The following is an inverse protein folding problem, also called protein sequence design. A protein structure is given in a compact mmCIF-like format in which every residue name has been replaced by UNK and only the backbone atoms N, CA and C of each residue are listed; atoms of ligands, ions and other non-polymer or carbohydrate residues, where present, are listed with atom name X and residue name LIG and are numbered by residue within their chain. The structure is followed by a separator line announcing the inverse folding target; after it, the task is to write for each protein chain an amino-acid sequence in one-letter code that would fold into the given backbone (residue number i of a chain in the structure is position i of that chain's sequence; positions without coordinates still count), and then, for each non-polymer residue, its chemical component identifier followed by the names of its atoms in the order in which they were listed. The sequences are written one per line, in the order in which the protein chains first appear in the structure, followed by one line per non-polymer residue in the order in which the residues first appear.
data_IF_248321016108
#
_entry.id   IF_248321016108
#
_cell.length_a   1.000
_cell.length_b   1.000
_cell.length_c   1.000
_cell.angle_alpha   90.00
_cell.angle_beta   90.00
_cell.angle_gamma   90.00
#
_symmetry.space_group_name_H-M   'P 1'
#
loop_
_entity.id
_entity.type
_entity.pdbx_description
1 polymer ?
#
# COMPACT_ATOMS: atom_id res chain seq x y z
N UNK A 1 24.11 -32.49 64.08
CA UNK A 1 25.67 -31.56 64.31
C UNK A 1 24.76 -30.53 63.44
N UNK A 2 23.78 -29.46 63.88
CA UNK A 2 23.84 -28.24 63.04
C UNK A 2 25.19 -27.13 63.17
N UNK A 3 25.81 -27.12 61.52
CA UNK A 3 26.86 -26.25 61.86
C UNK A 3 26.37 -24.62 61.73
N UNK A 4 26.77 -23.71 62.78
CA UNK A 4 26.45 -22.67 63.42
C UNK A 4 27.06 -21.86 61.93
N UNK A 5 26.13 -21.48 61.14
CA UNK A 5 26.88 -20.05 60.07
C UNK A 5 27.13 -18.83 60.83
N UNK A 6 28.44 -18.88 60.42
CA UNK A 6 29.29 -17.55 61.09
C UNK A 6 27.99 -15.92 61.01
N UNK A 7 28.07 -15.39 61.36
CA UNK A 7 27.15 -14.21 61.71
C UNK A 7 27.68 -13.30 60.30
N UNK A 8 28.24 -12.93 60.01
CA UNK A 8 28.67 -12.40 58.29
C UNK A 8 28.02 -12.97 57.25
N UNK A 9 27.56 -14.42 56.99
CA UNK A 9 27.10 -15.28 56.40
C UNK A 9 25.56 -15.24 56.58
N UNK A 10 25.07 -15.04 57.81
CA UNK A 10 23.36 -14.52 57.76
C UNK A 10 23.27 -13.28 57.83
N UNK A 11 23.69 -11.82 58.02
CA UNK A 11 24.33 -10.25 57.64
C UNK A 11 23.88 -10.34 55.85
N UNK A 12 24.87 -11.18 55.00
CA UNK A 12 25.11 -11.10 53.62
C UNK A 12 23.29 -11.61 53.47
N UNK A 13 22.74 -13.05 53.39
CA UNK A 13 21.84 -13.75 53.19
C UNK A 13 20.95 -12.81 53.51
N UNK A 14 20.83 -12.00 54.77
CA UNK A 14 19.70 -11.27 55.25
C UNK A 14 19.45 -9.75 53.60
N UNK A 15 20.63 -9.17 53.77
CA UNK A 15 20.34 -8.53 53.05
C UNK A 15 20.40 -7.91 51.31
N UNK A 16 20.45 -9.56 51.06
CA UNK A 16 20.18 -10.06 49.31
C UNK A 16 18.78 -10.57 49.75
N UNK A 17 18.24 -11.00 50.50
CA UNK A 17 16.61 -11.26 50.78
C UNK A 17 16.00 -9.94 50.90
N UNK A 18 16.30 -8.49 51.60
CA UNK A 18 16.02 -7.88 51.96
C UNK A 18 16.11 -6.51 50.29
N UNK A 19 17.12 -6.99 49.79
CA UNK A 19 17.39 -6.50 48.57
C UNK A 19 16.18 -6.68 46.98
N UNK A 20 15.84 -8.13 47.36
CA UNK A 20 14.83 -8.93 46.58
C UNK A 20 13.76 -8.29 46.79
N UNK A 21 13.62 -8.75 47.94
CA UNK A 21 12.10 -7.23 48.54
C UNK A 21 12.21 -6.41 48.43
N UNK A 22 12.98 -5.28 48.17
CA UNK A 22 12.68 -4.09 47.70
C UNK A 22 12.58 -4.13 46.09
N UNK A 23 13.24 -5.34 45.07
CA UNK A 23 12.99 -4.83 44.04
C UNK A 23 11.36 -5.59 43.65
N UNK A 24 10.83 -6.55 44.73
CA UNK A 24 9.96 -6.60 45.00
C UNK A 24 8.34 -6.11 44.77
N UNK A 25 8.74 -5.05 45.98
CA UNK A 25 7.99 -3.90 45.89
C UNK A 25 8.37 -2.57 45.03
N UNK A 26 9.17 -2.60 44.44
CA UNK A 26 9.04 -1.63 42.95
C UNK A 26 7.88 -1.42 42.56
N UNK A 27 7.07 -1.05 42.27
CA UNK A 27 6.03 -0.94 41.28
C UNK A 27 6.59 -1.31 39.99
N UNK A 28 5.95 -2.29 39.25
CA UNK A 28 6.00 -2.37 37.43
C UNK A 28 5.55 -1.49 37.31
N UNK A 29 6.38 0.07 36.82
CA UNK A 29 6.10 0.76 36.11
C UNK A 29 5.93 -0.18 34.63
N UNK A 30 4.43 -0.73 34.50
CA UNK A 30 3.86 -0.47 33.26
C UNK A 30 3.70 0.45 33.27
N UNK A 31 4.54 0.82 32.70
CA UNK A 31 3.64 2.33 31.89
C UNK A 31 2.29 1.65 31.08
N UNK A 32 1.04 2.16 31.49
CA UNK A 32 -0.58 1.81 31.03
C UNK A 32 -0.44 3.04 30.18
N UNK A 33 0.31 3.00 29.04
CA UNK A 33 0.18 3.92 27.68
C UNK A 33 -1.53 3.19 27.89
N UNK A 34 -1.87 3.92 28.34
CA UNK A 34 -3.59 4.59 28.17
C UNK A 34 -3.70 5.44 27.37
N UNK A 35 -3.47 4.85 25.97
CA UNK A 35 -3.56 5.40 24.88
C UNK A 35 -5.29 6.00 25.10
N UNK A 36 -5.14 7.21 25.48
CA UNK A 36 -6.82 7.50 25.68
C UNK A 36 -7.25 7.72 24.14
N UNK A 37 -8.09 6.75 23.66
CA UNK A 37 -9.09 7.70 22.49
C UNK A 37 -9.68 8.83 23.15
N UNK A 38 -9.16 9.81 22.41
CA UNK A 38 -9.42 11.21 22.50
C UNK A 38 -9.90 11.10 20.84
N UNK A 39 -11.36 11.20 21.05
CA UNK A 39 -12.20 11.07 19.70
C UNK A 39 -11.28 12.17 18.71
N UNK A 40 -10.10 12.46 18.56
CA UNK A 40 -9.36 13.27 17.61
C UNK A 40 -9.36 12.42 16.48
N UNK A 41 -10.65 12.51 15.36
CA UNK A 41 -10.50 12.53 14.28
C UNK A 41 -8.81 12.69 14.29
N UNK A 42 -8.02 11.67 13.85
CA UNK A 42 -6.79 11.45 13.21
C UNK A 42 -6.90 11.97 12.01
N UNK A 43 -7.33 13.23 11.76
CA UNK A 43 -6.99 13.61 9.86
C UNK A 43 -5.52 13.57 10.07
N UNK A 44 -5.21 12.40 8.97
CA UNK A 44 -4.52 12.23 8.16
C UNK A 44 -3.93 13.50 7.29
N UNK A 45 -3.35 14.85 8.03
CA UNK A 45 -3.14 15.59 7.45
C UNK A 45 -2.40 14.93 5.94
N UNK A 46 -2.36 14.84 5.00
CA UNK A 46 -1.47 14.72 4.15
C UNK A 46 -0.03 15.86 4.34
N UNK A 47 0.49 14.98 4.89
CA UNK A 47 2.00 15.06 4.95
C UNK A 47 2.28 15.86 3.86
N UNK A 48 2.46 17.00 3.02
CA UNK A 48 2.71 17.28 1.85
C UNK A 48 4.84 17.30 1.75
N UNK A 49 4.42 16.72 2.74
CA UNK A 49 6.04 15.85 2.71
C UNK A 49 6.74 14.66 2.10
N UNK A 50 5.67 13.48 1.34
CA UNK A 50 5.50 12.62 0.56
C UNK A 50 5.01 12.25 -0.12
N UNK A 51 5.29 12.05 -1.37
CA UNK A 51 4.98 11.69 -2.89
C UNK A 51 4.77 9.96 -3.14
N UNK A 52 3.25 9.62 -3.19
CA UNK A 52 3.14 8.21 -3.60
C UNK A 52 4.35 7.70 -4.87
N UNK A 53 5.08 6.52 -4.73
CA UNK A 53 5.50 6.03 -6.21
C UNK A 53 5.05 4.64 -6.15
N UNK A 54 5.46 3.98 -7.24
CA UNK A 54 5.20 2.74 -7.27
C UNK A 54 6.54 2.45 -8.07
N UNK A 55 7.43 1.48 -7.06
CA UNK A 55 8.84 1.07 -7.50
C UNK A 55 9.00 -0.55 -7.75
N UNK A 56 10.06 -0.95 -8.25
CA UNK A 56 9.98 -2.85 -8.24
C UNK A 56 10.84 -2.75 -6.80
N UNK A 57 10.37 -3.67 -6.24
CA UNK A 57 10.83 -4.34 -4.77
C UNK A 57 11.61 -5.45 -5.02
N UNK A 58 12.60 -5.80 -3.96
CA UNK A 58 14.01 -7.00 -4.23
C UNK A 58 12.62 -8.07 -4.71
N UNK A 59 11.36 -8.42 -5.04
CA UNK A 59 10.66 -9.43 -5.23
C UNK A 59 10.66 -9.77 -6.90
N UNK A 60 11.05 -8.15 -7.59
CA UNK A 60 10.25 -7.67 -8.46
C UNK A 60 8.77 -7.33 -9.00
N UNK A 61 8.15 -7.10 -7.92
CA UNK A 61 6.77 -6.41 -7.99
C UNK A 61 7.02 -5.28 -7.86
N UNK A 62 5.61 -4.49 -8.46
CA UNK A 62 5.51 -2.93 -8.62
C UNK A 62 4.59 -2.27 -7.23
N UNK A 63 5.62 -2.22 -6.47
CA UNK A 63 4.95 -2.07 -5.05
C UNK A 63 4.85 -0.61 -4.76
N UNK A 64 3.97 -0.25 -3.65
CA UNK A 64 3.95 1.58 -3.09
C UNK A 64 4.58 1.61 -2.32
N UNK A 65 5.35 2.60 -2.34
CA UNK A 65 6.61 2.95 -1.35
C UNK A 65 6.17 4.33 -1.44
N UNK A 66 6.57 5.57 -1.01
CA UNK A 66 6.70 6.87 -0.97
C UNK A 66 8.29 7.76 -0.68
N UNK A 67 8.28 8.62 -1.68
CA UNK A 67 9.54 9.59 -1.89
C UNK A 67 9.56 10.77 -1.00
N UNK A 68 10.19 11.28 -0.71
CA UNK A 68 10.27 12.84 -0.60
C UNK A 68 9.21 13.82 -1.17
N UNK A 69 7.98 14.46 -1.22
CA UNK A 69 6.76 15.27 -2.00
C UNK A 69 8.17 17.14 -2.33
N UNK A 70 7.51 17.28 -3.29
CA UNK A 70 8.34 18.92 -3.22
C UNK A 70 6.61 19.69 -3.29
N UNK A 71 6.93 20.72 -1.91
CA UNK A 71 5.60 21.61 -1.80
C UNK A 71 4.89 22.47 -3.25
N UNK A 72 5.34 21.72 -4.52
CA UNK A 72 4.58 22.49 -6.03
C UNK A 72 3.37 21.94 -5.93
N UNK A 73 3.00 22.51 -7.43
CA UNK A 73 1.36 22.61 -8.24
C UNK A 73 1.90 20.91 -8.79
N UNK A 74 0.51 20.50 -9.27
CA UNK A 74 0.51 19.45 -9.74
C UNK A 74 1.70 18.75 -10.76
N UNK A 75 1.92 19.64 -11.55
CA UNK A 75 2.73 19.27 -12.88
C UNK A 75 3.66 19.10 -12.40
N UNK A 76 4.69 20.00 -11.19
CA UNK A 76 6.11 20.03 -10.81
C UNK A 76 6.16 19.12 -9.86
N UNK A 77 4.93 18.21 -9.24
CA UNK A 77 4.76 16.71 -8.58
C UNK A 77 4.72 15.68 -9.34
N UNK A 78 4.40 15.89 -10.61
CA UNK A 78 4.19 14.48 -11.58
C UNK A 78 5.45 15.06 -11.86
N UNK A 79 6.55 15.60 -12.45
CA UNK A 79 7.85 15.63 -12.78
C UNK A 79 8.60 14.94 -11.97
N UNK A 80 8.34 15.47 -10.45
CA UNK A 80 9.68 15.22 -9.47
C UNK A 80 9.50 13.37 -9.22
N UNK A 81 7.56 13.25 -9.33
CA UNK A 81 7.76 11.47 -9.31
C UNK A 81 8.05 11.10 -10.17
N UNK A 82 8.02 11.42 -11.79
CA UNK A 82 8.50 10.95 -12.77
C UNK A 82 9.77 10.69 -12.90
N UNK A 83 10.32 11.51 -12.33
CA UNK A 83 12.07 11.60 -12.24
C UNK A 83 12.67 10.50 -10.96
N UNK A 84 11.65 10.06 -9.79
CA UNK A 84 12.18 9.23 -8.88
C UNK A 84 12.09 7.63 -9.54
N UNK A 85 11.43 7.88 -11.08
CA UNK A 85 11.20 6.45 -11.49
C UNK A 85 12.53 6.28 -12.30
N UNK A 86 13.31 7.22 -12.34
CA UNK A 86 14.45 7.07 -13.87
C UNK A 86 15.60 6.28 -12.82
N UNK A 87 15.85 5.25 -13.23
CA UNK A 87 17.66 4.90 -12.62
C UNK A 87 18.53 6.15 -12.94
N UNK A 88 19.25 6.39 -11.52
CA UNK A 88 20.26 7.20 -11.20
C UNK A 88 19.47 8.27 -11.46
N UNK A 89 18.46 8.75 -11.34
CA UNK A 89 17.56 9.92 -11.65
C UNK A 89 18.28 11.13 -10.45
N UNK A 90 17.87 12.50 -10.52
CA UNK A 90 17.90 12.84 -9.20
C UNK A 90 17.57 12.86 -7.82
N UNK A 91 16.35 12.05 -7.81
CA UNK A 91 15.80 11.94 -6.43
C UNK A 91 16.31 10.07 -6.39
N UNK A 92 17.82 9.43 -7.20
CA UNK A 92 18.20 8.14 -6.47
C UNK A 92 18.25 7.96 -4.56
N UNK A 93 18.80 9.34 -4.53
CA UNK A 93 19.22 8.99 -2.79
C UNK A 93 17.69 8.84 -1.70
N UNK A 94 16.23 9.19 -2.48
CA UNK A 94 15.42 9.32 -1.80
C UNK A 94 14.86 7.77 -1.65
N UNK A 95 14.93 6.74 -2.68
CA UNK A 95 14.81 5.68 -3.03
C UNK A 95 14.96 4.61 -1.71
N UNK A 96 13.62 4.09 -0.47
CA UNK A 96 13.97 3.82 0.04
C UNK A 96 14.63 2.45 -0.08
N UNK A 97 15.26 1.77 1.45
CA UNK A 97 15.70 0.21 0.79
C UNK A 97 15.10 -0.76 0.40
N UNK A 98 14.92 -1.78 -0.17
CA UNK A 98 14.81 -3.28 -0.61
C UNK A 98 13.58 -2.60 -2.24
N UNK A 99 13.62 -1.23 -2.17
CA UNK A 99 13.10 -0.76 -3.54
C UNK A 99 14.21 -0.32 -4.83
N UNK A 100 13.97 -0.72 -5.99
CA UNK A 100 14.39 0.12 -7.43
C UNK A 100 13.63 0.79 -8.05
N UNK A 101 13.98 1.85 -8.85
CA UNK A 101 13.77 2.63 -10.34
C UNK A 101 13.74 1.16 -11.12
N UNK A 102 12.83 1.51 -12.35
CA UNK A 102 12.60 0.93 -13.45
C UNK A 102 12.54 1.74 -14.69
N UNK A 103 12.60 3.12 -14.89
CA UNK A 103 12.60 3.90 -15.97
C UNK A 103 13.97 3.66 -16.28
N UNK A 104 14.60 3.18 -17.31
CA UNK A 104 16.11 3.85 -18.42
C UNK A 104 16.50 4.33 -17.83
N UNK A 105 18.23 4.18 -17.03
CA UNK A 105 19.07 5.63 -16.74
C UNK A 105 19.31 6.68 -18.24
N UNK A 106 19.63 7.59 -17.94
CA UNK A 106 19.74 8.86 -18.99
C UNK A 106 18.23 9.48 -19.65
N UNK A 107 17.54 8.69 -19.45
CA UNK A 107 15.77 9.40 -19.90
C UNK A 107 15.53 10.28 -19.23
N UNK A 108 14.84 11.57 -20.05
CA UNK A 108 14.69 12.97 -19.33
C UNK A 108 13.19 13.45 -20.01
N UNK A 109 12.73 13.51 -18.80
CA UNK A 109 11.17 14.15 -18.97
C UNK A 109 11.72 15.43 -19.52
N UNK A 110 10.98 15.61 -20.90
CA UNK A 110 10.98 16.64 -21.80
C UNK A 110 9.99 17.69 -21.68
N UNK A 111 8.61 17.43 -21.44
CA UNK A 111 7.33 18.30 -21.04
C UNK A 111 6.48 17.24 -20.32
N UNK A 112 5.50 18.25 -20.12
CA UNK A 112 4.60 17.68 -19.44
C UNK A 112 3.67 19.02 -19.46
N UNK A 113 2.08 18.27 -19.70
CA UNK A 113 1.19 19.34 -19.44
C UNK A 113 -0.29 17.99 -19.14
N UNK A 114 -1.38 19.04 -17.75
CA UNK A 114 -1.99 18.50 -17.38
C UNK A 114 -3.79 18.99 -17.60
N UNK A 115 -4.47 18.60 -18.66
CA UNK A 115 -5.75 18.81 -18.89
C UNK A 115 -7.17 18.02 -18.81
N UNK A 116 -7.95 18.52 -17.87
CA UNK A 116 -8.80 17.59 -17.73
C UNK A 116 -9.10 16.46 -16.92
N UNK A 117 -7.85 16.49 -16.01
CA UNK A 117 -6.93 15.24 -15.74
C UNK A 117 -6.51 14.29 -15.90
N UNK A 118 -6.09 14.95 -17.50
CA UNK A 118 -5.33 13.75 -18.26
C UNK A 118 -3.79 14.45 -18.20
N UNK A 119 -3.12 13.40 -17.79
CA UNK A 119 -1.44 14.37 -17.90
C UNK A 119 -0.71 13.08 -19.01
N UNK A 120 -0.04 14.29 -19.94
CA UNK A 120 0.71 14.32 -20.91
C UNK A 120 2.04 13.93 -20.43
N UNK A 121 2.79 13.20 -20.36
CA UNK A 121 3.96 13.37 -20.11
C UNK A 121 5.21 12.66 -21.38
N UNK A 122 5.62 13.33 -21.40
CA UNK A 122 6.86 13.22 -23.22
C UNK A 122 8.43 13.00 -22.35
N UNK A 123 8.41 11.78 -22.74
CA UNK A 123 9.69 11.35 -22.49
C UNK A 123 11.23 11.57 -23.50
N UNK A 124 12.05 11.16 -23.08
CA UNK A 124 13.42 11.04 -24.22
C UNK A 124 13.72 9.99 -24.68
N UNK A 125 14.09 8.98 -25.86
CA UNK A 125 13.57 8.33 -26.49
C UNK A 125 14.92 7.15 -25.58
N UNK A 126 15.30 7.37 -24.81
CA UNK A 126 16.00 6.33 -23.81
C UNK A 126 15.27 5.09 -23.08
N UNK A 127 13.80 5.89 -22.67
CA UNK A 127 12.97 5.41 -22.27
C UNK A 127 12.62 3.92 -23.13
N UNK A 128 12.78 3.94 -24.42
CA UNK A 128 12.99 2.92 -25.47
C UNK A 128 13.87 1.66 -25.21
N UNK A 129 14.70 2.14 -24.11
CA UNK A 129 15.93 1.08 -24.11
C UNK A 129 15.92 0.26 -23.11
N UNK A 130 14.51 0.16 -22.39
CA UNK A 130 14.26 -1.05 -21.57
C UNK A 130 13.96 -2.68 -22.09
N UNK A 131 14.62 -2.96 -21.10
CA UNK A 131 14.56 -4.62 -21.19
C UNK A 131 12.96 -5.14 -21.25
N UNK A 132 12.69 -6.51 -22.23
CA UNK A 132 11.77 -6.82 -22.42
C UNK A 132 10.54 -7.11 -21.35
N UNK A 133 11.81 -7.48 -20.06
CA UNK A 133 10.98 -8.39 -19.00
C UNK A 133 10.52 -7.44 -18.32
N UNK A 134 10.44 -6.31 -18.28
CA UNK A 134 10.45 -5.08 -17.53
C UNK A 134 9.29 -4.00 -17.86
N UNK A 135 9.70 -3.78 -19.75
CA UNK A 135 8.80 -3.09 -20.70
C UNK A 135 7.36 -2.92 -20.17
N UNK A 136 6.48 -3.98 -19.42
CA UNK A 136 5.31 -3.52 -18.55
C UNK A 136 4.81 -3.04 -17.25
N UNK A 137 5.66 -3.53 -16.86
CA UNK A 137 6.29 -3.19 -15.52
C UNK A 137 6.51 -1.85 -15.32
N UNK A 138 7.51 -1.25 -15.51
CA UNK A 138 7.69 0.14 -16.53
C UNK A 138 6.41 1.23 -16.53
N UNK A 139 5.66 0.67 -17.65
CA UNK A 139 4.95 1.17 -17.89
C UNK A 139 3.22 1.29 -16.43
N UNK A 140 3.00 0.26 -15.71
CA UNK A 140 2.81 0.12 -14.78
C UNK A 140 3.11 1.23 -13.56
N UNK A 141 4.08 1.07 -13.63
CA UNK A 141 5.04 1.90 -12.51
C UNK A 141 4.80 3.57 -12.47
N UNK A 142 4.99 3.80 -14.13
CA UNK A 142 4.26 5.08 -14.53
C UNK A 142 3.08 5.80 -13.92
N UNK A 143 1.85 4.53 -14.67
CA UNK A 143 0.78 4.79 -14.33
C UNK A 143 0.04 5.16 -13.20
N UNK A 144 0.62 4.02 -12.37
CA UNK A 144 0.09 3.83 -10.59
C UNK A 144 1.01 5.39 -9.90
N UNK A 145 2.23 5.52 -9.99
CA UNK A 145 2.82 6.71 -9.04
C UNK A 145 2.42 8.00 -9.65
N UNK A 146 1.72 8.68 -11.26
CA UNK A 146 1.25 9.80 -11.84
C UNK A 146 -0.17 10.17 -11.39
N UNK A 147 -0.99 8.51 -11.32
CA UNK A 147 -2.43 8.56 -10.82
C UNK A 147 -2.48 8.53 -9.57
N UNK A 148 -1.77 8.42 -8.93
CA UNK A 148 -1.46 8.55 -7.07
C UNK A 148 -1.66 10.07 -6.80
N UNK A 149 -0.98 10.79 -7.61
CA UNK A 149 -1.01 12.32 -7.55
C UNK A 149 -2.54 12.96 -7.86
N UNK A 150 -3.46 13.71 -6.59
CA UNK A 150 -4.05 14.65 -6.67
C UNK A 150 -4.63 15.14 -8.24
N UNK A 151 -5.73 14.81 -8.71
CA UNK A 151 -5.82 15.91 -9.79
C UNK A 151 -5.13 15.09 -11.30
N UNK A 152 -5.22 13.74 -10.84
CA UNK A 152 -4.68 13.02 -12.02
C UNK A 152 -5.14 11.95 -12.47
N UNK A 153 -6.20 11.62 -13.12
CA UNK A 153 -6.56 10.40 -13.08
C UNK A 153 -6.43 9.41 -14.72
N UNK A 154 -5.29 9.85 -15.61
CA UNK A 154 -5.43 9.42 -16.57
C UNK A 154 -3.87 9.93 -16.81
N UNK A 155 -2.94 8.95 -17.58
CA UNK A 155 -1.50 9.62 -18.47
C UNK A 155 -1.63 9.16 -19.95
N UNK A 156 -1.53 9.80 -20.49
CA UNK A 156 -0.74 9.71 -21.79
C UNK A 156 0.58 9.78 -22.16
N UNK A 157 1.58 8.49 -22.30
CA UNK A 157 2.88 8.50 -22.44
C UNK A 157 3.08 8.99 -23.78
N UNK A 158 4.34 9.77 -23.67
CA UNK A 158 4.81 10.29 -25.29
C UNK A 158 6.62 9.95 -25.44
N UNK A 159 6.81 9.89 -26.33
CA UNK A 159 8.34 9.58 -26.76
C UNK A 159 8.34 10.28 -27.49
N UNK A 160 9.41 11.52 -27.68
CA UNK A 160 9.70 12.58 -28.55
C UNK A 160 9.07 12.95 -29.17
N UNK A 161 7.96 13.31 -28.53
CA UNK A 161 6.48 14.01 -28.90
C UNK A 161 5.30 12.95 -29.28
N UNK A 162 6.26 11.86 -29.92
CA UNK A 162 4.70 10.70 -30.16
C UNK A 162 4.63 9.84 -29.02
N UNK A 163 3.06 9.55 -29.54
CA UNK A 163 1.96 8.80 -28.25
C UNK A 163 2.79 7.30 -28.12
N UNK A 164 3.00 6.75 -27.04
CA UNK A 164 3.82 5.49 -27.02
C UNK A 164 2.39 4.53 -26.97
N UNK A 165 2.44 4.13 -28.57
CA UNK A 165 1.16 3.23 -28.52
C UNK A 165 1.34 1.65 -28.62
N UNK A 166 2.92 1.04 -28.21
CA UNK A 166 3.09 -0.08 -28.59
C UNK A 166 4.79 -0.32 -27.53
N UNK A 167 4.63 -1.49 -27.01
CA UNK A 167 5.57 -1.65 -25.78
C UNK A 167 6.61 -1.73 -26.61
N UNK A 168 7.96 -1.13 -26.31
CA UNK A 168 9.39 -1.41 -27.55
C UNK A 168 9.65 -2.67 -27.89
N UNK A 169 9.51 -3.63 -26.84
CA UNK A 169 10.27 -5.11 -27.02
C UNK A 169 9.42 -6.15 -27.82
N UNK A 170 8.37 -6.08 -26.82
CA UNK A 170 6.79 -7.22 -26.87
C UNK A 170 6.33 -6.78 -27.80
N UNK A 171 6.38 -5.65 -28.65
CA UNK A 171 5.16 -4.57 -29.96
C UNK A 171 3.41 -4.73 -29.39
N UNK A 172 3.52 -5.50 -27.94
CA UNK A 172 2.05 -5.62 -27.66
C UNK A 172 1.38 -4.12 -27.87
N UNK A 173 0.57 -3.76 -28.10
CA UNK A 173 -0.90 -2.42 -28.49
C UNK A 173 -1.08 -1.90 -26.97
N UNK A 174 -0.65 -1.05 -26.59
CA UNK A 174 -1.00 -0.35 -24.97
C UNK A 174 -2.39 0.37 -25.52
N UNK A 175 -3.34 1.18 -25.03
CA UNK A 175 -4.40 2.44 -24.96
C UNK A 175 -3.02 3.98 -25.24
N UNK A 176 -3.32 4.34 -25.98
CA UNK A 176 -2.96 6.14 -25.85
C UNK A 176 -3.04 6.76 -24.50
N UNK A 177 -4.55 6.64 -24.08
CA UNK A 177 -4.92 7.19 -22.59
C UNK A 177 -4.70 5.83 -21.72
N UNK A 178 -3.90 6.08 -20.91
CA UNK A 178 -4.09 4.89 -19.97
C UNK A 178 -4.25 5.28 -18.17
N UNK A 179 -5.14 4.38 -17.56
CA UNK A 179 -5.44 4.51 -16.62
C UNK A 179 -5.09 2.96 -15.75
N UNK A 180 -5.65 3.30 -14.28
CA UNK A 180 -5.48 2.06 -13.28
C UNK A 180 -6.17 0.73 -13.65
N UNK A 181 -7.01 0.76 -14.80
CA UNK A 181 -7.77 -0.17 -15.54
C UNK A 181 -6.75 -1.02 -16.42
N UNK A 182 -5.30 -0.37 -17.09
CA UNK A 182 -4.59 -1.18 -17.54
C UNK A 182 -4.01 -2.23 -16.27
N UNK A 183 -3.94 -1.99 -15.17
CA UNK A 183 -4.04 -3.12 -14.01
C UNK A 183 -2.30 -2.83 -13.70
N UNK A 184 -2.33 -3.98 -12.79
CA UNK A 184 -0.39 -3.89 -12.29
C UNK A 184 -0.33 -5.38 -11.19
N UNK A 185 0.87 -5.59 -11.36
CA UNK A 185 1.66 -7.39 -11.32
C UNK A 185 0.41 -8.28 -11.49
N UNK A 186 -0.03 -8.05 -12.65
CA UNK A 186 -1.34 -8.74 -13.47
C UNK A 186 -1.30 -10.36 -13.30
N UNK A 187 -2.61 -11.18 -12.70
CA UNK A 187 -2.47 -12.52 -12.91
C UNK A 187 -3.54 -12.83 -13.32
N UNK A 188 -3.94 -13.90 -14.03
CA UNK A 188 -5.18 -13.96 -14.70
C UNK A 188 -5.26 -15.42 -14.51
N UNK A 189 -6.71 -15.67 -13.74
CA UNK A 189 -7.30 -16.80 -13.54
C UNK A 189 -8.31 -16.76 -14.48
N UNK A 190 -8.30 -16.83 -16.11
CA UNK A 190 -9.12 -16.92 -16.79
C UNK A 190 -9.49 -18.65 -17.19
N UNK A 191 -10.78 -19.15 -17.27
CA UNK A 191 -10.82 -20.32 -17.77
C UNK A 191 -11.74 -20.12 -18.98
N UNK A 192 -12.37 -18.81 -19.40
CA UNK A 192 -12.75 -18.47 -21.17
C UNK A 192 -12.25 -17.21 -21.37
N UNK A 193 -12.38 -16.66 -22.52
CA UNK A 193 -11.93 -15.40 -23.04
C UNK A 193 -13.10 -14.60 -23.70
N UNK A 194 -14.10 -14.92 -22.94
CA UNK A 194 -15.31 -13.87 -22.74
C UNK A 194 -15.39 -13.88 -21.55
N UNK A 195 -16.18 -12.94 -21.22
CA UNK A 195 -17.03 -11.80 -19.91
C UNK A 195 -15.83 -11.76 -18.68
N UNK A 196 -14.34 -11.20 -19.10
CA UNK A 196 -13.27 -10.99 -18.67
C UNK A 196 -13.56 -9.67 -17.58
N UNK A 197 -13.44 -9.96 -16.41
CA UNK A 197 -13.63 -8.62 -14.97
C UNK A 197 -11.85 -8.87 -14.52
N UNK A 198 -11.50 -7.98 -14.01
CA UNK A 198 -10.64 -7.23 -13.03
C UNK A 198 -11.00 -6.43 -11.91
N UNK A 199 -10.19 -6.94 -10.84
CA UNK A 199 -10.11 -6.15 -9.68
C UNK A 199 -8.61 -6.21 -9.18
N UNK A 200 -8.75 -5.20 -8.05
CA UNK A 200 -6.95 -4.87 -7.87
C UNK A 200 -7.25 -5.26 -6.43
N UNK A 201 -6.19 -5.75 -5.66
CA UNK A 201 -5.94 -6.65 -4.23
C UNK A 201 -4.66 -6.02 -3.70
N UNK A 202 -4.81 -5.43 -2.89
CA UNK A 202 -3.21 -5.04 -2.01
C UNK A 202 -3.08 -5.96 -1.04
N UNK A 203 -1.51 -6.57 -0.84
CA UNK A 203 -0.92 -7.23 -0.42
C UNK A 203 -0.15 -6.79 0.20
N UNK A 204 0.49 -6.98 2.14
CA UNK A 204 1.61 -6.87 2.32
C UNK A 204 2.41 -7.53 1.87
N UNK A 205 3.66 -6.76 1.94
CA UNK A 205 5.30 -7.82 1.75
C UNK A 205 6.41 -6.88 2.46
N UNK A 206 7.40 -6.99 2.76
CA UNK A 206 8.16 -7.22 3.88
C UNK A 206 9.48 -7.02 2.99
N UNK A 207 10.37 -5.83 3.57
CA UNK A 207 11.95 -5.83 3.37
C UNK A 207 12.49 -5.29 4.82
N UNK A 208 13.18 -6.44 5.09
CA UNK A 208 13.80 -6.53 6.85
C UNK A 208 12.99 -6.50 7.71
N UNK A 209 12.47 -5.04 8.23
CA UNK A 209 11.51 -4.99 9.53
C UNK A 209 10.54 -3.73 8.90
N UNK A 210 10.67 -3.69 7.59
CA UNK A 210 9.87 -2.56 6.99
C UNK A 210 8.98 -3.32 6.26
N UNK A 211 7.45 -3.17 6.31
CA UNK A 211 6.40 -3.38 5.28
C UNK A 211 5.66 -2.52 4.28
N UNK A 212 5.44 -2.87 3.49
CA UNK A 212 4.88 -2.57 2.04
C UNK A 212 3.86 -2.92 1.28
N UNK A 213 2.97 -2.25 0.92
CA UNK A 213 1.83 -2.57 -0.15
C UNK A 213 2.52 -3.00 -1.24
N UNK A 214 1.69 -4.29 -1.83
CA UNK A 214 1.68 -4.29 -3.38
C UNK A 214 0.50 -4.78 -3.54
N UNK A 215 -0.10 -3.84 -4.61
CA UNK A 215 -1.51 -4.30 -5.81
C UNK A 215 -1.04 -5.50 -6.62
N UNK A 216 -1.62 -6.59 -6.92
CA UNK A 216 -2.23 -7.15 -7.68
C UNK A 216 -3.23 -7.35 -8.15
N UNK A 217 -3.53 -6.60 -9.21
CA UNK A 217 -4.64 -6.69 -10.19
C UNK A 217 -5.18 -8.66 -10.86
N UNK A 218 -5.91 -8.92 -10.58
CA UNK A 218 -6.73 -10.20 -10.61
C UNK A 218 -7.45 -9.91 -12.20
N UNK A 219 -7.56 -10.77 -12.82
CA UNK A 219 -8.11 -10.59 -14.16
C UNK A 219 -9.00 -12.24 -13.87
N UNK A 220 -10.34 -12.17 -14.24
CA UNK A 220 -11.05 -13.39 -13.66
C UNK A 220 -12.55 -13.52 -14.75
N UNK A 221 -12.86 -14.75 -15.08
CA UNK A 221 -14.51 -14.74 -15.71
C UNK A 221 -14.95 -14.03 -14.91
N UNK A 222 -16.38 -13.27 -15.62
CA UNK A 222 -17.08 -12.20 -14.86
C UNK A 222 -18.08 -13.32 -14.01
N UNK A 223 -18.49 -13.11 -12.26
CA UNK A 223 -18.99 -14.09 -11.93
C UNK A 223 -20.08 -13.68 -11.71
N UNK A 224 -21.57 -14.28 -11.14
CA UNK A 224 -22.45 -13.29 -10.53
C UNK A 224 -22.00 -12.60 -9.17
N UNK A 225 -20.83 -12.93 -8.22
CA UNK A 225 -20.31 -12.37 -6.93
C UNK A 225 -19.98 -10.80 -7.36
N UNK A 226 -20.48 -10.18 -6.35
CA UNK A 226 -20.01 -8.38 -6.59
C UNK A 226 -18.35 -8.89 -5.90
N UNK A 227 -18.11 -7.99 -6.74
CA UNK A 227 -16.21 -7.33 -6.74
C UNK A 227 -15.56 -6.82 -5.45
N UNK A 228 -16.70 -6.32 -4.45
CA UNK A 228 -15.92 -6.37 -3.58
C UNK A 228 -16.46 -7.50 -2.40
N UNK A 229 -17.28 -8.37 -2.79
CA UNK A 229 -16.90 -9.47 -1.78
C UNK A 229 -15.79 -10.25 -2.62
N UNK A 230 -15.61 -10.26 -3.56
CA UNK A 230 -14.48 -10.55 -4.12
C UNK A 230 -13.04 -10.50 -3.41
N UNK A 231 -12.67 -9.16 -3.44
CA UNK A 231 -12.00 -8.64 -2.63
C UNK A 231 -11.63 -9.08 -1.43
N UNK A 232 -12.53 -9.25 -0.65
CA UNK A 232 -12.80 -9.79 0.84
C UNK A 232 -12.45 -11.20 1.03
N UNK A 233 -12.96 -11.76 0.18
CA UNK A 233 -12.41 -13.44 0.16
C UNK A 233 -11.12 -13.20 -0.46
N UNK A 234 -10.91 -12.94 -1.10
CA UNK A 234 -9.15 -12.61 -1.57
C UNK A 234 -8.20 -12.42 -0.43
N UNK A 235 -8.85 -11.40 0.46
CA UNK A 235 -7.90 -10.99 1.21
C UNK A 235 -7.62 -11.78 2.84
N UNK A 236 -9.03 -12.48 2.87
CA UNK A 236 -9.11 -13.52 4.01
C UNK A 236 -8.99 -14.97 3.71
N UNK A 237 -8.19 -15.12 2.17
CA UNK A 237 -7.84 -16.08 1.77
C UNK A 237 -6.33 -16.31 1.75
N UNK A 238 -5.59 -17.07 2.41
CA UNK A 238 -3.78 -16.99 2.60
C UNK A 238 -3.43 -16.87 0.61
N UNK A 239 -2.56 -15.94 0.53
CA UNK A 239 -1.89 -16.41 -1.05
C UNK A 239 -1.09 -17.69 -1.19
N UNK A 240 -1.81 -18.10 -1.62
CA UNK A 240 -1.27 -20.08 -1.04
C UNK A 240 -0.07 -20.12 -1.84
N UNK A 241 0.23 -19.22 -2.95
CA UNK A 241 0.93 -19.34 -3.70
C UNK A 241 2.23 -18.56 -4.36
N UNK A 242 2.05 -17.08 -3.40
CA UNK A 242 3.03 -15.99 -3.04
C UNK A 242 3.44 -16.37 -2.03
N UNK A 243 5.04 -16.53 -1.79
CA UNK A 243 5.97 -16.63 -0.56
C UNK A 243 6.16 -15.08 0.00
N UNK A 244 5.73 -14.34 -0.98
CA UNK A 244 6.34 -12.82 0.00
C UNK A 244 5.06 -11.77 -0.38
N UNK A 245 3.79 -12.03 -0.15
CA UNK A 245 2.50 -11.36 -0.53
C UNK A 245 1.91 -11.99 1.23
N UNK A 246 1.37 -11.32 2.07
CA UNK A 246 0.64 -11.57 2.82
C UNK A 246 -0.79 -10.80 3.40
N UNK A 247 -1.63 -11.16 3.48
CA UNK A 247 -2.74 -11.19 4.04
C UNK A 247 -3.05 -10.76 5.84
N UNK A 248 -3.17 -10.29 6.35
CA UNK A 248 -3.26 -10.14 7.37
C UNK A 248 -5.15 -10.05 8.36
N UNK A 249 -5.55 -10.66 7.27
CA UNK A 249 -7.16 -10.26 7.74
C UNK A 249 -7.41 -11.72 7.80
N UNK A 250 -7.58 -12.09 9.16
CA UNK A 250 -8.70 -13.23 9.38
C UNK A 250 -9.51 -13.93 8.33
N UNK A 251 -8.92 -15.17 8.52
CA UNK A 251 -9.74 -16.33 7.02
C UNK A 251 -11.50 -16.45 7.71
N UNK A 252 -11.54 -16.37 8.89
CA UNK A 252 -13.00 -16.55 9.65
C UNK A 252 -13.69 -14.82 9.25
N UNK A 253 -13.15 -13.51 8.84
CA UNK A 253 -13.95 -12.49 8.40
C UNK A 253 -14.38 -12.53 7.44
N UNK A 254 -15.49 -12.14 7.38
CA UNK A 254 -16.98 -11.79 6.49
C UNK A 254 -17.14 -10.83 6.45
N UNK A 255 -17.59 -9.98 5.17
CA UNK A 255 -18.22 -8.55 4.92
C UNK A 255 -19.85 -9.17 5.33
N UNK A 256 -20.61 -9.24 5.87
CA UNK A 256 -21.80 -8.80 6.29
C UNK A 256 -22.69 -8.25 5.05
N UNK A 257 -22.46 -6.56 5.01
CA UNK A 257 -23.38 -6.12 4.38
C UNK A 257 -22.10 -4.55 3.88
N UNK A 258 -22.38 -3.81 2.25
CA UNK A 258 -21.84 -2.96 2.41
C UNK A 258 -22.99 -1.99 2.05
N UNK A 259 -22.54 -0.59 2.62
CA UNK A 259 -23.25 0.50 1.56
C UNK A 259 -22.52 1.76 0.98
N UNK A 260 -22.44 1.71 -0.55
CA UNK A 260 -22.40 2.48 -1.18
C UNK A 260 -23.12 3.66 -1.34
N UNK A 261 -22.21 4.86 -0.94
CA UNK A 261 -22.61 6.49 -1.46
C UNK A 261 -22.17 7.06 -2.08
N UNK A 262 -22.31 8.37 -2.54
CA UNK A 262 -21.61 9.05 -3.84
C UNK A 262 -20.05 8.96 -3.36
N UNK A 263 -19.70 9.35 -2.10
CA UNK A 263 -18.60 9.40 -1.62
C UNK A 263 -18.01 8.54 -0.56
N UNK A 264 -18.46 7.64 0.01
CA UNK A 264 -18.57 6.92 1.09
C UNK A 264 -18.35 5.51 0.71
N UNK A 265 -18.23 4.56 1.53
CA UNK A 265 -18.38 2.69 1.56
C UNK A 265 -18.44 2.32 3.14
N UNK A 266 -19.24 1.65 3.39
CA UNK A 266 -19.16 1.67 4.40
C UNK A 266 -19.10 0.15 4.82
N UNK A 267 -18.64 -0.59 5.60
CA UNK A 267 -18.42 -1.63 5.53
C UNK A 267 -18.38 -2.72 6.38
N UNK A 268 -19.80 -3.34 6.56
CA UNK A 268 -19.95 -3.98 8.15
C UNK A 268 -19.30 -5.54 8.00
N UNK A 269 -18.52 -6.11 8.79
CA UNK A 269 -18.08 -7.31 9.37
C UNK A 269 -18.65 -7.99 10.57
N UNK A 270 -18.21 -9.04 10.47
CA UNK A 270 -18.50 -9.64 11.74
C UNK A 270 -16.90 -9.59 12.42
N UNK A 271 -17.20 -9.92 13.88
CA UNK A 271 -16.66 -9.88 15.03
C UNK A 271 -14.96 -10.15 14.65
N UNK A 272 -14.62 -11.20 13.60
CA UNK A 272 -13.31 -11.68 13.15
C UNK A 272 -12.74 -10.65 12.72
N UNK A 273 -12.55 -9.63 12.35
CA UNK A 273 -11.90 -8.28 11.40
C UNK A 273 -11.05 -8.06 12.76
N UNK A 274 -11.27 -8.45 14.33
CA UNK A 274 -10.73 -7.46 15.24
C UNK A 274 -9.50 -8.67 15.33
N UNK A 275 -8.09 -7.75 15.80
CA UNK A 275 -6.80 -9.16 15.84
C UNK A 275 -7.09 -10.03 17.48
N UNK A 276 -7.92 -8.68 18.47
CA UNK A 276 -7.92 -9.20 19.88
C UNK A 276 -9.44 -8.56 19.76
N UNK A 277 -9.82 -9.88 20.05
CA UNK A 277 -11.93 -9.79 20.41
C UNK A 277 -11.52 -8.49 22.07
N UNK A 278 -11.10 -8.70 22.86
CA UNK A 278 -10.66 -8.23 24.10
C UNK A 278 -10.64 -6.37 23.66
N UNK A 279 -9.70 -6.29 22.89
CA UNK A 279 -9.72 -5.03 22.48
C UNK A 279 -10.07 -4.11 21.73
N UNK A 280 -11.17 -5.01 20.72
CA UNK A 280 -11.59 -3.85 19.30
C UNK A 280 -11.08 -3.24 18.27
N UNK A 281 -9.55 -3.64 18.25
CA UNK A 281 -8.84 -2.91 17.42
C UNK A 281 -8.93 -3.95 15.91
N UNK A 282 -8.72 -3.14 14.89
CA UNK A 282 -8.33 -3.45 13.93
C UNK A 282 -6.82 -3.34 13.84
N UNK A 283 -5.92 -4.53 13.35
CA UNK A 283 -4.86 -4.29 12.54
C UNK A 283 -4.70 -2.90 11.11
N UNK A 284 -3.64 -2.23 11.83
CA UNK A 284 -3.39 -1.05 10.99
C UNK A 284 -3.68 -2.02 9.13
N UNK A 285 -2.33 -3.02 9.13
CA UNK A 285 -1.93 -3.63 7.49
C UNK A 285 -3.52 -4.21 7.43
N UNK A 286 -4.78 -4.11 7.92
CA UNK A 286 -6.01 -4.90 7.74
C UNK A 286 -6.92 -3.43 6.74
N UNK A 287 -6.62 -2.43 7.83
CA UNK A 287 -7.19 -1.44 7.23
C UNK A 287 -6.82 -0.87 5.91
N UNK A 288 -5.57 -0.94 5.51
CA UNK A 288 -4.46 -0.31 4.84
C UNK A 288 -4.89 -1.31 3.78
N UNK A 289 -5.12 -2.40 3.57
CA UNK A 289 -5.37 -3.39 2.38
C UNK A 289 -6.53 -3.30 2.11
N UNK A 290 -7.46 -3.24 3.15
CA UNK A 290 -8.66 -3.49 2.40
C UNK A 290 -9.17 -1.82 1.31
N UNK A 291 -8.21 -1.08 2.73
CA UNK A 291 -8.64 0.81 1.92
C UNK A 291 -8.09 0.99 0.80
N UNK A 292 -7.58 0.50 0.47
CA UNK A 292 -5.93 0.38 -0.60
C UNK A 292 -6.81 0.05 -1.76
N UNK A 293 -7.47 -1.53 -1.40
CA UNK A 293 -7.96 -2.25 -2.50
C UNK A 293 -8.99 -1.44 -3.14
N UNK A 294 -10.11 -0.75 -1.96
CA UNK A 294 -11.43 -0.03 -2.45
C UNK A 294 -10.77 1.29 -3.30
N UNK A 295 -9.94 1.87 -2.68
CA UNK A 295 -9.45 3.14 -3.75
C UNK A 295 -9.45 2.69 -5.17
N UNK A 296 -8.49 1.58 -5.36
CA UNK A 296 -8.06 0.75 -7.20
C UNK A 296 -9.32 0.88 -7.77
N UNK A 297 -10.35 0.20 -6.89
CA UNK A 297 -11.51 -0.64 -7.66
C UNK A 297 -12.92 0.30 -7.57
N UNK A 298 -13.19 1.56 -6.57
CA UNK A 298 -14.01 2.23 -6.76
C UNK A 298 -13.48 4.09 -6.77
N UNK A 299 -14.81 4.67 -7.24
CA UNK A 299 -14.57 6.31 -7.11
C UNK A 299 -14.85 6.89 -5.76
N UNK A 300 -14.22 6.57 -4.64
CA UNK A 300 -14.57 6.81 -3.43
C UNK A 300 -13.61 7.70 -2.51
N UNK A 301 -13.98 8.75 -1.89
CA UNK A 301 -13.28 9.18 -0.79
C UNK A 301 -12.80 8.65 0.86
N UNK A 302 -13.40 7.86 0.47
CA UNK A 302 -13.86 7.40 2.57
C UNK A 302 -14.38 6.19 2.52
N UNK A 303 -13.64 5.16 3.72
CA UNK A 303 -13.85 3.88 3.54
C UNK A 303 -14.15 3.76 5.11
N UNK A 304 -15.43 3.77 5.76
CA UNK A 304 -15.60 3.52 6.96
C UNK A 304 -15.82 1.78 7.30
N UNK A 305 -15.32 1.86 8.61
CA UNK A 305 -15.22 0.00 8.71
C UNK A 305 -16.05 -0.23 10.11
N UNK A 306 -17.34 -0.77 9.98
CA UNK A 306 -18.42 -1.12 10.97
C UNK A 306 -18.34 -2.56 11.50
N UNK A 307 -18.62 -2.65 12.77
CA UNK A 307 -19.28 -4.26 13.33
C UNK A 307 -20.18 -4.13 13.87
N UNK A 308 -21.16 -5.18 13.78
CA UNK A 308 -22.31 -5.18 14.27
C UNK A 308 -23.34 -3.84 13.71
N UNK A 309 -23.07 -3.34 12.52
CA UNK A 309 -23.36 -1.50 12.53
C UNK A 309 -23.22 -0.86 13.45
N UNK A 310 -21.95 -0.77 14.21
CA UNK A 310 -21.36 0.02 14.60
C UNK A 310 -20.37 0.98 14.01
N UNK A 311 -19.99 1.74 13.89
CA UNK A 311 -18.87 2.20 12.89
C UNK A 311 -17.34 2.46 14.37
N UNK A 312 -16.28 1.36 14.08
CA UNK A 312 -15.26 1.65 14.72
C UNK A 312 -13.99 1.93 13.89
N UNK A 313 -13.65 2.27 13.16
CA UNK A 313 -12.75 2.71 12.43
C UNK A 313 -13.51 3.81 10.81
N UNK A 314 -12.91 5.22 10.21
CA UNK A 314 -13.24 5.85 9.46
C UNK A 314 -11.83 5.79 9.11
N UNK A 315 -11.66 5.49 7.67
CA UNK A 315 -10.56 6.36 6.81
C UNK A 315 -10.53 7.45 5.57
N UNK A 316 -10.15 8.20 5.65
CA UNK A 316 -10.26 9.22 4.32
C UNK A 316 -9.39 8.73 3.49
N UNK A 317 -9.59 8.70 2.37
CA UNK A 317 -9.12 8.55 1.04
C UNK A 317 -7.90 9.47 0.21
N UNK A 318 -7.78 9.12 -0.68
CA UNK A 318 -7.31 10.67 -1.86
C UNK A 318 -8.49 11.71 -1.63
N UNK A 319 -7.91 12.93 -1.32
CA UNK A 319 -9.16 13.83 -1.29
C UNK A 319 -9.07 14.47 -2.50
N UNK A 320 -10.37 14.41 -3.46
CA UNK A 320 -11.03 14.99 -4.36
C UNK A 320 -11.11 16.66 -4.35
N UNK A 321 -10.67 17.70 -4.21
CA UNK A 321 -10.74 18.64 -3.84
C UNK A 321 -11.33 18.87 -5.58
#
# INVERSE_FOLDING_TARGET
MLKKMSLRKIMVSSLALFALFLLYLMPDNEEDIRYTLSNNNIEYTYNSEKEVVYLLDSNNYVARTTIKGCNCNVEETAKNVAQSLIVDGKNNNEIPNGFRQIIPAGTEVLNIDLKDKILTINFSKELLDIKKEYEEKMIESIIYSLTSIDGIDKVIIKVEGKPLEKLPNSKKIINTVLDKNYGINKKYSIVAPTNIDSYTVYYVSKYNDNEYYVPVTKYVNKSEYDKLKLIINELSSSPIYENNLMSYLNSDTSLINYTLNNESMKLNFNDSIYNDKNSNKILEEVIYTISLSIEDNYNIKEVIFEVNNEEIYKKTLKTIE
#
